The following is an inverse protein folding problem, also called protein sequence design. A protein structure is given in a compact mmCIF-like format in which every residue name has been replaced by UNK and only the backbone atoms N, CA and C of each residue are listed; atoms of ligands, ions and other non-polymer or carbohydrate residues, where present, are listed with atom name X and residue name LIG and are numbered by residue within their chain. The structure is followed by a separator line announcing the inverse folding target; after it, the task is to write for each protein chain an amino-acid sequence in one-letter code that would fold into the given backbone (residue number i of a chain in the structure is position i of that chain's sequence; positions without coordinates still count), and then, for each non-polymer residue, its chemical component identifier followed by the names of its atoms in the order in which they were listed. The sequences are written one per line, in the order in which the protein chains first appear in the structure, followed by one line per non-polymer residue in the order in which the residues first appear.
data_IF_725533137869
#
_entry.id   IF_725533137869
#
_cell.length_a   1.000
_cell.length_b   1.000
_cell.length_c   1.000
_cell.angle_alpha   90.00
_cell.angle_beta   90.00
_cell.angle_gamma   90.00
#
_symmetry.space_group_name_H-M   'P 1'
#
loop_
_entity.id
_entity.type
_entity.pdbx_description
1 polymer ?
#
# COMPACT_ATOMS: atom_id res chain seq x y z
N UNK A 1 -26.77 17.42 -42.22
CA UNK A 1 -25.33 17.95 -41.65
C UNK A 1 -24.61 16.72 -40.87
N UNK A 2 -23.82 16.40 -40.56
CA UNK A 2 -23.53 14.64 -40.28
C UNK A 2 -23.24 14.33 -39.19
N UNK A 3 -23.53 12.85 -38.88
CA UNK A 3 -23.24 12.16 -37.41
C UNK A 3 -22.17 11.73 -37.73
N UNK A 4 -21.65 11.26 -36.22
CA UNK A 4 -20.23 10.15 -36.32
C UNK A 4 -18.97 10.80 -36.61
N UNK A 5 -17.64 10.28 -35.62
CA UNK A 5 -17.71 9.80 -34.42
C UNK A 5 -16.99 9.97 -33.50
N UNK A 6 -16.69 9.72 -32.19
CA UNK A 6 -15.43 10.10 -31.24
C UNK A 6 -14.23 9.90 -31.77
N UNK A 7 -12.84 10.31 -31.36
CA UNK A 7 -12.01 9.90 -31.55
C UNK A 7 -11.61 8.38 -30.39
N UNK A 8 -11.90 7.60 -31.45
CA UNK A 8 -11.61 5.71 -30.80
C UNK A 8 -9.94 5.91 -30.08
N UNK A 9 -9.91 5.50 -29.15
CA UNK A 9 -8.44 5.30 -28.08
C UNK A 9 -7.43 4.79 -28.98
N UNK A 10 -6.75 5.66 -29.04
CA UNK A 10 -5.01 5.53 -29.78
C UNK A 10 -4.54 5.64 -27.76
N UNK A 11 -4.71 4.54 -27.57
CA UNK A 11 -3.97 3.81 -26.25
C UNK A 11 -2.15 4.06 -26.69
N UNK A 12 -1.87 5.14 -26.99
CA UNK A 12 -0.45 5.54 -26.95
C UNK A 12 0.39 5.01 -25.51
N UNK A 13 0.90 3.92 -25.80
CA UNK A 13 1.93 3.14 -25.05
C UNK A 13 2.84 4.41 -24.21
N UNK A 14 3.13 4.62 -23.20
CA UNK A 14 3.66 5.42 -22.62
C UNK A 14 5.40 5.41 -22.87
N UNK A 15 5.52 6.20 -22.89
CA UNK A 15 7.07 6.14 -23.59
C UNK A 15 8.10 5.62 -22.43
N UNK A 16 9.40 5.43 -22.85
CA UNK A 16 10.43 4.65 -21.90
C UNK A 16 10.34 5.81 -20.62
N UNK A 17 11.17 6.74 -21.29
CA UNK A 17 11.18 8.07 -20.67
C UNK A 17 10.05 8.53 -19.44
N UNK A 18 9.00 8.35 -19.93
CA UNK A 18 7.45 8.65 -19.22
C UNK A 18 7.50 7.81 -17.97
N UNK A 19 7.75 6.29 -18.63
CA UNK A 19 7.66 5.45 -17.39
C UNK A 19 8.67 5.48 -16.19
N UNK A 20 10.16 5.95 -16.61
CA UNK A 20 11.16 6.49 -15.79
C UNK A 20 10.69 7.76 -14.95
N UNK A 21 10.70 8.65 -15.80
CA UNK A 21 9.72 9.60 -14.68
C UNK A 21 8.50 9.66 -13.64
N UNK A 22 7.61 8.52 -14.32
CA UNK A 22 6.53 7.67 -13.07
C UNK A 22 7.09 7.49 -12.08
N UNK A 23 8.43 6.19 -12.35
CA UNK A 23 9.00 5.27 -11.43
C UNK A 23 9.72 6.29 -10.43
N UNK A 24 10.20 7.35 -10.95
CA UNK A 24 11.30 8.45 -10.28
C UNK A 24 10.53 9.15 -9.13
N UNK A 25 9.20 9.82 -9.44
CA UNK A 25 8.45 10.53 -8.99
C UNK A 25 7.82 9.23 -7.53
N UNK A 26 7.32 8.30 -7.76
CA UNK A 26 6.52 7.25 -7.08
C UNK A 26 7.94 6.83 -6.46
N UNK A 27 9.15 6.64 -6.65
CA UNK A 27 10.48 6.45 -5.86
C UNK A 27 10.40 7.67 -4.54
N UNK A 28 10.10 8.91 -4.76
CA UNK A 28 10.66 9.82 -4.04
C UNK A 28 9.32 9.86 -3.13
N UNK A 29 7.83 9.47 -3.31
CA UNK A 29 7.24 9.67 -2.27
C UNK A 29 7.67 8.38 -1.63
N UNK A 30 7.72 7.34 -2.22
CA UNK A 30 8.00 6.49 -0.78
C UNK A 30 9.04 6.45 0.24
N UNK A 31 10.22 7.09 -0.51
CA UNK A 31 11.04 7.87 0.76
C UNK A 31 10.90 8.27 1.14
N UNK A 32 10.05 9.40 1.00
CA UNK A 32 9.53 10.82 1.72
C UNK A 32 8.69 9.84 3.18
N UNK A 33 7.95 8.78 3.19
CA UNK A 33 7.35 7.75 3.81
C UNK A 33 8.48 7.49 5.07
N UNK A 34 9.62 6.72 4.26
CA UNK A 34 10.45 5.53 4.92
C UNK A 34 11.55 6.66 5.87
N UNK A 35 11.42 8.19 5.36
CA UNK A 35 11.65 8.99 6.27
C UNK A 35 11.65 9.75 6.95
N UNK A 36 9.82 9.53 7.12
CA UNK A 36 8.97 10.03 8.07
C UNK A 36 8.37 11.42 7.87
N UNK A 37 8.62 11.51 6.49
CA UNK A 37 8.20 12.81 5.97
C UNK A 37 7.15 12.75 5.20
N UNK A 38 5.34 12.26 5.57
CA UNK A 38 4.41 11.93 4.69
C UNK A 38 3.77 12.88 3.84
N UNK A 39 4.14 14.41 4.09
CA UNK A 39 3.46 15.26 3.61
C UNK A 39 3.87 15.54 1.66
N UNK A 40 5.25 15.05 1.51
CA UNK A 40 5.13 14.85 0.08
C UNK A 40 4.69 14.02 -0.82
N UNK A 41 4.45 12.68 0.26
CA UNK A 41 3.59 11.76 -0.35
C UNK A 41 2.34 12.02 -0.67
N UNK A 42 1.83 12.74 0.31
CA UNK A 42 0.53 12.79 0.46
C UNK A 42 0.06 13.73 -0.36
N UNK A 43 0.60 14.62 -0.65
CA UNK A 43 0.37 15.58 -1.99
C UNK A 43 0.32 14.83 -2.89
N UNK A 44 1.51 13.77 -3.36
CA UNK A 44 1.22 12.92 -4.73
C UNK A 44 -0.07 12.39 -4.56
N UNK A 45 -0.87 11.84 -3.75
CA UNK A 45 -1.74 11.33 -3.55
C UNK A 45 -2.90 11.88 -4.44
N UNK A 46 -3.75 11.28 -5.40
CA UNK A 46 -4.99 11.52 -6.12
C UNK A 46 -6.19 11.34 -5.54
N UNK A 47 -6.31 12.40 -4.11
CA UNK A 47 -7.03 11.75 -2.92
C UNK A 47 -8.60 12.46 -3.45
N UNK A 48 -8.95 13.34 -4.21
CA UNK A 48 -9.85 13.83 -5.12
C UNK A 48 -10.36 12.95 -5.99
N UNK A 49 -9.75 12.32 -6.91
CA UNK A 49 -9.86 11.80 -7.51
C UNK A 49 -10.65 10.00 -7.05
N UNK A 50 -9.49 9.82 -6.07
CA UNK A 50 -10.38 8.32 -5.08
C UNK A 50 -11.31 8.53 -4.64
N UNK A 51 -11.86 9.71 -3.95
CA UNK A 51 -12.88 9.93 -3.14
C UNK A 51 -14.06 10.20 -4.11
N UNK A 52 -14.20 11.02 -5.31
CA UNK A 52 -14.89 10.68 -6.57
C UNK A 52 -15.00 10.18 -7.39
N UNK A 53 -14.43 8.74 -7.40
CA UNK A 53 -14.58 7.53 -7.72
C UNK A 53 -15.61 7.01 -7.48
N UNK A 54 -14.93 6.92 -5.78
CA UNK A 54 -15.93 6.17 -4.76
C UNK A 54 -17.72 6.67 -4.80
N UNK A 55 -17.85 8.18 -4.11
CA UNK A 55 -19.18 8.81 -4.17
C UNK A 55 -19.91 9.21 -5.42
N UNK A 56 -19.09 9.28 -6.41
CA UNK A 56 -19.55 10.02 -7.80
C UNK A 56 -19.07 11.33 -7.58
N UNK A 57 -18.39 11.66 -8.87
CA UNK A 57 -18.63 13.13 -9.08
C UNK A 57 -19.61 14.46 -8.62
N UNK A 58 -21.01 13.98 -9.09
CA UNK A 58 -22.29 14.84 -8.56
C UNK A 58 -22.06 15.10 -6.82
N UNK A 59 -21.63 13.75 -6.02
CA UNK A 59 -22.09 13.64 -4.76
C UNK A 59 -20.44 14.68 -3.91
N UNK A 60 -19.31 14.40 -4.71
CA UNK A 60 -18.37 14.81 -4.73
C UNK A 60 -18.26 16.84 -4.75
N UNK A 61 -18.83 16.75 -5.72
CA UNK A 61 -18.62 18.19 -6.29
C UNK A 61 -19.51 19.11 -4.85
N UNK A 62 -21.09 18.16 -4.60
CA UNK A 62 -21.91 18.50 -3.97
C UNK A 62 -21.52 18.93 -2.21
N UNK A 63 -20.20 18.36 -2.05
CA UNK A 63 -19.72 18.67 -0.65
C UNK A 63 -18.77 19.87 -0.45
N UNK A 64 -19.36 20.46 0.60
CA UNK A 64 -18.10 21.82 1.10
C UNK A 64 -16.93 21.32 1.17
N UNK A 65 -15.83 22.58 1.04
CA UNK A 65 -14.32 22.21 1.19
C UNK A 65 -14.46 21.57 2.62
N UNK A 66 -15.00 22.25 3.67
CA UNK A 66 -14.98 21.29 5.23
C UNK A 66 -15.09 20.14 5.12
N UNK A 67 -16.09 19.45 4.36
CA UNK A 67 -17.01 17.98 4.31
C UNK A 67 -15.76 17.15 3.42
N UNK A 68 -15.29 18.14 2.39
CA UNK A 68 -14.24 17.30 1.58
C UNK A 68 -12.73 17.07 2.74
N UNK A 69 -12.04 18.09 2.93
CA UNK A 69 -10.93 18.13 3.87
C UNK A 69 -11.06 16.84 5.28
N UNK A 70 -12.51 16.91 5.34
CA UNK A 70 -12.35 15.76 6.77
C UNK A 70 -12.01 14.08 5.79
N UNK A 71 -12.68 14.15 4.37
CA UNK A 71 -12.58 12.62 3.74
C UNK A 71 -11.35 12.78 3.36
N UNK A 72 -10.66 13.69 2.65
CA UNK A 72 -9.11 13.78 2.21
C UNK A 72 -8.30 13.01 3.73
N UNK A 73 -8.61 13.52 4.90
CA UNK A 73 -7.82 13.39 5.96
C UNK A 73 -7.57 12.13 5.96
N UNK A 74 -9.13 11.03 6.22
CA UNK A 74 -9.10 10.09 6.68
C UNK A 74 -8.45 9.12 5.25
N UNK A 75 -8.72 9.58 4.21
CA UNK A 75 -7.99 9.02 3.31
C UNK A 75 -6.21 8.77 3.30
N UNK A 76 -5.50 9.59 3.71
CA UNK A 76 -4.62 10.12 3.55
C UNK A 76 -4.09 9.27 5.00
N UNK A 77 -4.48 9.64 5.99
CA UNK A 77 -4.14 8.97 7.36
C UNK A 77 -4.21 7.09 7.01
N UNK A 78 -5.21 6.68 6.26
CA UNK A 78 -5.15 5.42 6.14
C UNK A 78 -4.17 4.90 4.98
N UNK A 79 -3.64 5.73 4.30
CA UNK A 79 -2.35 5.27 3.85
C UNK A 79 -1.12 5.77 4.43
N UNK A 80 -1.03 6.19 5.37
CA UNK A 80 0.45 6.75 6.29
C UNK A 80 0.22 5.37 6.81
N UNK A 81 -0.76 5.24 7.73
CA UNK A 81 -0.71 4.36 8.81
C UNK A 81 -0.56 3.09 8.54
N UNK A 82 -1.10 2.51 6.87
CA UNK A 82 -0.87 1.31 6.32
C UNK A 82 0.57 0.65 5.92
N UNK A 83 0.89 2.31 5.79
CA UNK A 83 2.49 1.85 4.96
C UNK A 83 3.54 1.97 5.95
N UNK A 84 3.14 2.94 6.67
CA UNK A 84 4.30 3.13 8.33
C UNK A 84 3.36 2.67 9.21
N UNK A 85 3.37 1.63 9.47
CA UNK A 85 2.81 0.85 10.83
C UNK A 85 3.40 1.13 12.17
N UNK A 86 3.05 1.40 13.69
CA UNK A 86 3.48 2.31 14.64
C UNK A 86 4.78 1.63 14.64
N UNK A 87 5.62 1.98 15.01
CA UNK A 87 7.24 1.82 15.47
C UNK A 87 8.11 1.66 14.45
N UNK A 88 7.62 1.54 12.73
CA UNK A 88 8.70 1.44 12.02
C UNK A 88 9.74 2.35 12.47
N UNK A 89 10.32 2.18 12.09
CA UNK A 89 12.32 2.93 12.53
C UNK A 89 12.42 3.28 11.02
N UNK A 90 13.05 3.75 10.56
CA UNK A 90 13.49 4.71 9.27
C UNK A 90 13.76 3.45 7.98
N UNK A 91 13.26 3.59 7.48
CA UNK A 91 12.98 2.23 6.14
C UNK A 91 14.36 3.05 4.78
N UNK A 92 14.34 1.87 4.02
CA UNK A 92 14.96 2.63 2.57
C UNK A 92 13.76 1.57 1.81
N UNK A 93 14.03 1.82 0.15
CA UNK A 93 13.72 1.40 -0.81
C UNK A 93 14.38 0.25 -1.18
N UNK A 94 14.22 -0.95 -0.90
CA UNK A 94 15.30 -1.99 -1.08
C UNK A 94 15.09 -2.37 -3.02
N UNK A 95 14.10 -2.21 -3.35
CA UNK A 95 14.07 -2.54 -4.61
C UNK A 95 13.14 -1.76 -5.55
N UNK A 96 13.12 -1.29 -6.71
CA UNK A 96 11.78 -0.90 -7.28
C UNK A 96 11.64 -1.87 -8.85
N UNK A 97 10.37 -1.63 -9.83
CA UNK A 97 10.34 -1.77 -11.08
C UNK A 97 9.20 -0.83 -11.26
N UNK A 98 9.23 -0.52 -12.62
CA UNK A 98 8.19 0.36 -13.34
C UNK A 98 7.53 -0.81 -14.57
N UNK A 99 6.18 -0.85 -14.59
CA UNK A 99 5.99 -1.41 -15.73
C UNK A 99 4.96 -0.44 -16.84
N UNK A 100 4.32 -0.10 -17.89
CA UNK A 100 3.25 0.30 -18.30
C UNK A 100 2.08 -0.19 -18.15
N UNK A 101 1.15 0.48 -17.93
CA UNK A 101 -0.03 -0.31 -17.38
C UNK A 101 -1.44 0.69 -18.25
N UNK A 102 -1.69 0.26 -19.56
CA UNK A 102 -2.42 1.42 -20.32
C UNK A 102 -1.70 2.65 -20.15
N UNK A 103 -2.58 3.84 -19.94
CA UNK A 103 -2.05 5.36 -19.19
C UNK A 103 -1.60 5.56 -18.45
N UNK A 104 -1.63 4.57 -17.80
CA UNK A 104 -1.02 4.64 -16.03
C UNK A 104 0.60 4.00 -16.25
N UNK A 105 0.93 4.14 -15.06
CA UNK A 105 2.83 3.24 -14.85
C UNK A 105 2.11 2.41 -13.14
N UNK A 106 2.11 1.19 -13.22
CA UNK A 106 2.49 0.30 -12.22
C UNK A 106 3.69 0.13 -11.45
N UNK A 107 4.23 0.89 -10.59
CA UNK A 107 5.21 0.44 -9.86
C UNK A 107 5.48 0.16 -8.79
N UNK A 108 6.36 -1.43 -9.12
CA UNK A 108 6.51 -2.25 -7.92
C UNK A 108 7.68 -1.93 -7.13
N UNK A 109 7.47 -1.86 -5.55
CA UNK A 109 8.49 -1.38 -4.66
C UNK A 109 8.30 -2.13 -3.41
N UNK A 110 9.60 -2.45 -2.99
CA UNK A 110 9.86 -3.48 -1.69
C UNK A 110 10.21 -2.20 -0.58
N UNK A 111 9.56 -1.96 0.17
CA UNK A 111 9.48 -0.65 1.36
C UNK A 111 9.83 -2.04 2.10
N UNK A 112 11.61 -1.09 2.28
CA UNK A 112 12.11 -2.06 3.84
C UNK A 112 12.00 -1.56 5.04
N UNK A 113 11.76 -2.14 6.27
CA UNK A 113 11.57 -1.36 7.48
C UNK A 113 12.58 -2.37 8.33
N UNK A 114 12.71 -2.30 9.59
CA UNK A 114 13.35 -3.51 10.19
C UNK A 114 12.25 -4.59 10.66
N UNK A 115 11.59 -4.36 10.80
CA UNK A 115 10.74 -5.65 11.26
C UNK A 115 10.20 -6.32 9.82
N UNK A 116 10.86 -6.17 8.45
CA UNK A 116 10.30 -6.89 7.60
C UNK A 116 10.12 -6.18 5.90
N UNK A 117 10.29 -6.43 4.65
CA UNK A 117 10.14 -5.93 3.56
C UNK A 117 8.11 -5.73 3.37
N UNK A 118 7.88 -4.94 2.90
CA UNK A 118 6.13 -4.97 2.43
C UNK A 118 6.34 -4.27 0.82
N UNK A 119 6.03 -5.36 0.23
CA UNK A 119 5.68 -5.51 -1.00
C UNK A 119 4.26 -4.90 -1.54
N UNK A 120 4.86 -3.85 -2.49
CA UNK A 120 4.05 -3.07 -2.92
C UNK A 120 3.64 -2.93 -4.29
N UNK A 121 2.50 -2.71 -4.79
CA UNK A 121 2.41 -2.04 -6.27
C UNK A 121 1.39 -0.46 -6.11
N UNK A 122 2.03 0.13 -6.92
CA UNK A 122 1.99 1.71 -7.07
C UNK A 122 0.95 2.31 -8.60
N UNK A 123 0.05 2.23 -8.06
CA UNK A 123 -0.63 2.96 -9.77
C UNK A 123 -0.56 4.33 -9.82
N UNK A 124 0.40 4.54 -10.89
CA UNK A 124 0.55 6.30 -11.20
C UNK A 124 -0.08 6.89 -12.56
N UNK A 125 -0.58 7.74 -12.57
CA UNK A 125 -1.62 7.85 -13.76
C UNK A 125 -0.34 9.56 -14.15
N UNK A 126 -0.98 10.16 -15.13
CA UNK A 126 -0.19 11.58 -15.11
C UNK A 126 -1.67 12.42 -14.82
N UNK A 127 -0.46 13.47 -14.33
CA UNK A 127 -1.73 14.74 -14.08
C UNK A 127 -1.04 16.38 -14.71
N UNK A 128 -1.68 17.38 -14.09
CA UNK A 128 -0.98 18.64 -14.12
C UNK A 128 0.26 18.84 -13.44
N UNK A 129 0.90 18.96 -14.08
CA UNK A 129 2.64 18.95 -13.39
C UNK A 129 3.32 18.03 -13.18
N UNK A 130 3.38 16.43 -13.48
CA UNK A 130 3.71 15.56 -13.21
C UNK A 130 2.82 14.50 -13.01
N UNK A 131 3.03 13.10 -11.96
CA UNK A 131 2.50 11.86 -11.80
C UNK A 131 1.58 11.70 -10.30
N UNK A 132 0.88 11.30 -10.31
CA UNK A 132 -0.46 11.30 -9.02
C UNK A 132 -0.19 9.58 -8.84
N UNK A 133 -0.23 9.16 -7.54
CA UNK A 133 -0.89 7.77 -6.98
C UNK A 133 -1.90 7.45 -7.05
N UNK A 134 -2.51 6.97 -7.89
CA UNK A 134 -4.32 6.80 -7.81
C UNK A 134 -4.29 5.80 -6.60
N UNK A 135 -4.02 4.76 -7.13
CA UNK A 135 -3.83 3.64 -6.02
C UNK A 135 -2.49 2.69 -4.94
N UNK A 136 -2.29 2.50 -4.36
CA UNK A 136 -1.36 1.33 -3.40
C UNK A 136 -1.71 0.14 -3.35
N UNK A 137 -1.47 -1.01 -3.64
CA UNK A 137 -1.77 -2.08 -3.62
C UNK A 137 -0.95 -2.70 -2.48
N UNK A 138 -1.13 -3.63 -1.58
CA UNK A 138 -0.42 -4.68 -1.11
C UNK A 138 -0.40 -6.06 -1.31
N UNK A 139 1.01 -6.34 -2.86
CA UNK A 139 0.46 -7.61 -3.07
C UNK A 139 0.48 -8.71 -2.91
N UNK A 140 1.23 -8.94 -1.56
CA UNK A 140 0.90 -10.47 -1.14
C UNK A 140 -0.45 -10.98 -0.41
N UNK A 141 -1.09 -9.58 0.51
CA UNK A 141 -2.91 -9.99 0.64
C UNK A 141 -3.32 -9.69 -0.20
N UNK A 142 -3.39 -9.22 -1.12
CA UNK A 142 -4.41 -8.49 -2.61
C UNK A 142 -4.98 -7.20 -1.91
N UNK A 143 -4.89 -6.28 -1.04
CA UNK A 143 -5.59 -5.14 -0.56
C UNK A 143 -4.83 -3.64 -1.91
N UNK A 144 -5.88 -3.40 -1.93
CA UNK A 144 -6.61 -1.98 -2.60
C UNK A 144 -6.14 -0.82 -1.06
N UNK A 145 -5.13 -0.25 -1.16
CA UNK A 145 -5.39 1.16 0.28
C UNK A 145 -6.74 1.61 0.04
N UNK A 146 -6.44 2.17 -1.35
CA UNK A 146 -7.51 3.56 -1.78
C UNK A 146 -8.80 2.51 -1.30
N UNK A 147 -9.33 1.38 -1.93
CA UNK A 147 -10.48 0.63 -1.52
C UNK A 147 -10.64 0.58 0.24
N UNK A 148 -10.05 0.65 0.25
CA UNK A 148 -9.74 0.00 1.77
C UNK A 148 -10.44 1.08 2.98
N UNK A 149 -9.46 1.76 2.18
CA UNK A 149 -9.96 3.60 2.61
C UNK A 149 -11.52 3.99 2.66
N UNK A 150 -11.82 3.55 1.55
CA UNK A 150 -13.11 3.92 1.27
C UNK A 150 -14.22 2.75 1.97
N UNK A 151 -14.31 1.94 2.22
CA UNK A 151 -14.81 0.72 2.89
C UNK A 151 -14.66 1.19 4.51
N UNK A 152 -13.81 1.69 4.49
CA UNK A 152 -13.98 2.51 6.34
C UNK A 152 -15.32 3.75 6.29
N UNK A 153 -15.37 3.96 5.02
CA UNK A 153 -15.83 5.33 5.45
C UNK A 153 -17.66 5.08 5.13
N UNK A 154 -17.55 4.01 4.37
CA UNK A 154 -18.80 3.53 3.86
C UNK A 154 -19.96 4.47 2.73
N UNK A 155 -20.54 3.85 2.39
CA UNK A 155 -21.76 4.49 1.53
C UNK A 155 -22.68 5.71 2.12
N UNK A 156 -23.25 4.92 3.47
CA UNK A 156 -24.14 5.29 3.74
C UNK A 156 -23.79 6.87 5.11
N UNK A 157 -22.33 7.09 4.62
CA UNK A 157 -21.38 8.14 5.72
C UNK A 157 -21.99 9.71 5.10
N UNK A 158 -22.46 9.22 4.24
CA UNK A 158 -22.90 10.41 3.06
C UNK A 158 -24.48 10.45 3.04
N UNK A 159 -25.13 11.49 3.46
CA UNK A 159 -27.04 11.75 3.37
C UNK A 159 -26.82 13.35 2.51
N UNK A 160 -28.27 13.06 1.67
CA UNK A 160 -28.52 14.00 1.30
C UNK A 160 -29.32 15.03 1.87
N UNK A 161 -29.15 16.32 2.42
CA UNK A 161 -30.12 16.88 3.34
C UNK A 161 -31.62 17.32 2.07
N UNK A 162 -32.20 17.43 2.96
CA UNK A 162 -33.59 18.09 2.60
C UNK A 162 -33.22 19.87 3.40
N UNK A 163 -32.82 20.48 2.02
CA UNK A 163 -32.79 22.30 2.16
C UNK A 163 -33.61 22.95 3.26
N UNK A 164 -34.80 22.67 3.07
CA UNK A 164 -36.18 23.02 3.84
C UNK A 164 -36.10 23.21 5.04
N UNK A 165 -35.97 21.51 5.35
CA UNK A 165 -35.74 21.33 6.70
C UNK A 165 -34.77 21.83 7.35
N UNK A 166 -33.25 21.98 6.65
CA UNK A 166 -32.02 22.43 7.16
C UNK A 166 -32.11 24.02 7.59
N UNK A 167 -32.87 24.42 6.74
CA UNK A 167 -32.60 25.79 6.36
C UNK A 167 -33.76 26.26 8.25
N UNK A 168 -35.03 25.92 8.38
CA UNK A 168 -36.05 26.19 9.57
C UNK A 168 -34.82 25.55 10.50
N UNK A 169 -34.24 24.19 10.74
CA UNK A 169 -33.59 24.03 12.27
C UNK A 169 -32.31 25.26 11.99
N UNK A 170 -31.89 25.61 11.53
CA UNK A 170 -30.58 26.84 11.51
C UNK A 170 -31.17 28.50 12.00
N UNK A 171 -32.44 28.48 11.08
CA UNK A 171 -32.98 29.60 11.71
C UNK A 171 -33.56 29.41 12.88
N UNK A 172 -34.18 28.50 13.85
CA UNK A 172 -34.88 28.75 14.97
C UNK A 172 -34.58 28.91 15.87
N UNK A 173 -32.82 28.92 16.22
CA UNK A 173 -32.19 29.18 17.58
C UNK A 173 -32.61 30.93 17.53
N UNK A 174 -32.30 31.77 16.24
CA UNK A 174 -32.14 32.92 15.81
C UNK A 174 -33.22 33.83 16.24
N UNK A 175 -34.15 33.54 15.52
CA UNK A 175 -35.54 34.08 15.47
C UNK A 175 -36.06 33.47 17.32
N UNK A 176 -35.67 32.84 17.63
CA UNK A 176 -35.54 32.76 19.20
C UNK A 176 -35.23 33.62 20.10
N UNK A 177 -33.71 33.81 19.72
CA UNK A 177 -32.88 34.90 19.99
C UNK A 177 -33.30 36.52 20.20
N UNK A 178 -33.75 36.59 18.64
CA UNK A 178 -34.33 37.76 18.33
C UNK A 178 -35.87 38.46 18.80
N UNK A 179 -36.47 37.49 19.18
CA UNK A 179 -37.82 37.10 20.17
C UNK A 179 -37.74 37.17 21.30
N UNK A 180 -36.66 37.03 21.91
CA UNK A 180 -36.17 37.20 23.31
C UNK A 180 -35.73 38.70 23.86
N UNK A 181 -35.07 38.87 22.49
CA UNK A 181 -34.68 40.05 22.87
C UNK A 181 -35.85 41.52 22.74
N UNK A 182 -36.89 41.03 21.66
CA UNK A 182 -38.22 41.92 21.10
C UNK A 182 -38.86 41.72 22.98
N UNK A 183 -38.87 40.78 23.30
CA UNK A 183 -39.64 40.66 24.88
C UNK A 183 -39.14 41.43 26.15
N UNK A 184 -37.46 41.50 25.75
CA UNK A 184 -36.91 42.34 27.15
C UNK A 184 -37.09 44.06 26.50
N UNK A 185 -37.10 44.24 25.70
CA UNK A 185 -37.46 45.05 25.10
C UNK A 185 -38.79 46.33 25.36
N UNK A 186 -39.77 45.09 24.87
CA UNK A 186 -41.00 45.39 25.11
C UNK A 186 -41.43 45.79 27.09
N UNK A 187 -40.72 44.74 27.62
CA UNK A 187 -40.99 44.84 29.29
C UNK A 187 -39.78 45.47 30.21
N UNK A 188 -39.29 45.99 29.44
CA UNK A 188 -38.11 46.91 29.96
C UNK A 188 -38.78 48.30 29.84
N UNK A 189 -39.04 48.68 28.58
CA UNK A 189 -39.60 50.10 27.91
C UNK A 189 -40.80 50.31 28.79
N UNK A 190 -41.76 49.74 28.78
CA UNK A 190 -42.96 50.08 29.94
C UNK A 190 -42.63 50.28 31.14
N UNK A 191 -41.49 49.91 31.65
CA UNK A 191 -41.29 50.37 33.48
C UNK A 191 -39.69 51.61 32.88
N UNK A 192 -39.56 51.98 31.71
CA UNK A 192 -38.33 53.18 31.72
C UNK A 192 -39.16 54.35 30.86
N UNK A 193 -38.64 55.86 31.38
CA UNK A 193 -39.09 57.16 30.83
C UNK A 193 -38.82 57.56 29.01
N UNK A 194 -39.46 57.81 28.86
CA UNK A 194 -39.25 57.91 27.57
C UNK A 194 -37.70 58.55 26.91
N UNK A 195 -36.70 59.16 27.72
CA UNK A 195 -35.40 59.61 27.21
C UNK A 195 -34.64 58.30 27.43
N UNK A 196 -34.74 57.32 28.58
CA UNK A 196 -34.21 55.99 28.68
C UNK A 196 -34.09 55.03 27.55
N UNK A 197 -35.97 55.03 27.02
CA UNK A 197 -36.30 54.16 25.89
C UNK A 197 -35.31 54.06 24.52
N UNK A 198 -34.82 55.57 24.17
CA UNK A 198 -33.97 55.25 22.85
C UNK A 198 -32.98 54.77 23.45
N UNK A 199 -32.48 54.78 24.27
CA UNK A 199 -30.72 54.25 24.78
C UNK A 199 -31.40 52.44 24.80
N UNK A 200 -32.49 52.42 25.55
CA UNK A 200 -32.56 50.72 25.61
C UNK A 200 -32.64 50.16 24.07
N UNK A 201 -33.64 50.79 23.25
CA UNK A 201 -33.43 50.68 21.45
C UNK A 201 -31.95 50.22 21.04
N UNK A 202 -31.33 51.53 20.87
CA UNK A 202 -30.57 50.90 20.57
C UNK A 202 -29.11 50.10 21.13
N UNK A 203 -29.28 50.29 22.61
CA UNK A 203 -28.19 48.84 23.01
C UNK A 203 -28.87 47.30 22.35
N UNK A 204 -30.26 46.97 22.12
CA UNK A 204 -31.11 46.08 21.45
C UNK A 204 -30.82 45.82 20.36
N UNK A 205 -30.52 47.03 19.63
CA UNK A 205 -29.95 47.05 17.83
C UNK A 205 -28.83 46.36 17.43
N UNK A 206 -27.46 46.42 18.56
CA UNK A 206 -26.22 45.69 18.02
C UNK A 206 -26.84 44.07 18.41
N UNK A 207 -27.14 43.51 19.28
CA UNK A 207 -27.47 42.19 19.23
C UNK A 207 -28.43 41.46 18.37
N UNK A 208 -29.46 42.60 18.00
CA UNK A 208 -30.64 42.18 17.32
C UNK A 208 -30.01 41.67 15.57
N UNK A 209 -28.95 43.12 14.81
CA UNK A 209 -28.51 43.11 13.92
C UNK A 209 -27.71 41.86 14.00
N UNK A 210 -27.04 41.04 15.15
CA UNK A 210 -25.88 40.20 14.98
C UNK A 210 -26.81 38.93 15.02
N UNK A 211 -27.55 38.65 15.63
CA UNK A 211 -28.98 37.19 15.46
C UNK A 211 -29.25 37.41 14.20
N UNK A 212 -30.01 38.34 13.70
CA UNK A 212 -30.29 38.35 11.80
C UNK A 212 -29.28 38.04 11.26
N UNK A 213 -28.15 38.78 11.06
CA UNK A 213 -26.91 38.55 9.99
C UNK A 213 -26.42 36.94 10.61
N UNK A 214 -26.11 36.51 11.61
CA UNK A 214 -25.84 35.31 11.83
C UNK A 214 -27.07 34.15 11.35
N UNK A 215 -28.05 34.63 11.53
CA UNK A 215 -29.18 34.15 11.24
C UNK A 215 -29.31 33.87 9.70
N UNK A 216 -29.25 34.64 9.10
CA UNK A 216 -29.44 34.66 7.06
C UNK A 216 -28.26 33.86 6.91
N UNK A 217 -26.73 33.96 7.46
CA UNK A 217 -25.64 33.34 7.65
C UNK A 217 -25.45 31.69 7.32
N UNK A 218 -25.79 31.55 8.80
CA UNK A 218 -26.54 29.93 8.78
C UNK A 218 -27.74 29.29 7.98
N UNK A 219 -28.57 30.14 7.56
CA UNK A 219 -29.11 29.75 6.94
C UNK A 219 -28.92 29.44 5.29
N UNK A 220 -28.17 30.43 4.85
CA UNK A 220 -27.19 30.76 3.68
C UNK A 220 -26.28 29.16 3.75
N UNK A 221 -25.68 29.42 4.59
CA UNK A 221 -24.54 27.53 5.06
C UNK A 221 -25.56 26.31 5.18
N UNK A 222 -26.51 26.25 5.84
CA UNK A 222 -27.30 25.20 6.01
C UNK A 222 -27.74 24.62 3.87
N UNK A 223 -28.78 25.69 3.67
CA UNK A 223 -28.83 25.66 2.48
C UNK A 223 -27.81 25.29 1.10
N UNK A 224 -25.95 25.61 1.35
CA UNK A 224 -25.42 25.76 0.63
C UNK A 224 -24.77 23.56 1.08
N UNK A 225 -24.92 23.68 1.80
CA UNK A 225 -24.77 22.49 2.55
C UNK A 225 -25.53 21.15 2.09
N UNK A 226 -25.70 20.36 0.75
CA UNK A 226 -26.40 19.79 0.24
C UNK A 226 -26.24 18.36 0.59
N UNK A 227 -25.31 18.24 1.39
CA UNK A 227 -24.94 16.19 1.85
C UNK A 227 -24.25 16.82 3.35
N UNK A 228 -24.92 15.53 4.29
CA UNK A 228 -24.34 15.99 5.76
C UNK A 228 -23.53 14.56 5.52
N UNK A 229 -21.88 15.23 6.13
CA UNK A 229 -21.35 14.18 6.80
C UNK A 229 -20.96 14.35 8.00
N UNK A 230 -20.72 12.97 8.80
CA UNK A 230 -20.54 12.80 10.19
C UNK A 230 -19.42 13.45 10.54
N UNK A 231 -19.12 14.24 11.92
CA UNK A 231 -18.19 14.83 12.47
C UNK A 231 -16.86 14.12 12.74
N UNK A 232 -17.22 12.69 13.05
CA UNK A 232 -16.10 11.89 13.17
C UNK A 232 -16.54 10.61 12.41
N UNK A 233 -15.57 10.30 11.25
CA UNK A 233 -15.81 9.47 10.45
C UNK A 233 -15.44 8.03 11.43
N UNK A 234 -16.02 7.17 11.96
CA UNK A 234 -15.90 6.30 12.85
C UNK A 234 -14.51 5.23 12.00
N UNK A 235 -13.19 4.47 12.79
CA UNK A 235 -12.42 4.07 12.59
C UNK A 235 -12.95 2.55 12.01
N UNK A 236 -12.95 1.84 10.80
CA UNK A 236 -12.98 0.34 10.31
C UNK A 236 -13.31 -0.38 11.82
N UNK A 237 -14.34 -0.44 12.42
CA UNK A 237 -14.58 -1.67 13.37
C UNK A 237 -13.44 -2.74 13.66
N UNK A 238 -13.12 -3.37 12.52
CA UNK A 238 -12.38 -4.51 12.49
C UNK A 238 -10.44 -3.91 12.47
N UNK A 239 -10.35 -2.79 12.30
CA UNK A 239 -8.93 -2.36 12.79
C UNK A 239 -8.55 -2.67 13.82
N UNK A 240 -9.29 -2.27 14.74
CA UNK A 240 -8.88 -2.62 16.48
C UNK A 240 -8.43 -3.76 15.99
N UNK A 241 -9.20 -4.80 15.98
CA UNK A 241 -9.01 -6.68 15.85
C UNK A 241 -7.84 -6.94 15.08
N UNK A 242 -8.02 -6.17 13.96
CA UNK A 242 -6.54 -6.45 12.80
C UNK A 242 -5.35 -5.91 13.73
N UNK A 243 -5.40 -4.68 14.24
CA UNK A 243 -4.13 -4.12 15.05
C UNK A 243 -3.70 -4.84 16.29
N UNK A 244 -4.37 -5.71 17.26
CA UNK A 244 -4.08 -6.51 18.07
C UNK A 244 -4.00 -7.96 17.57
N UNK A 245 -3.98 -8.71 16.29
CA UNK A 245 -3.48 -9.03 15.64
C UNK A 245 -2.33 -9.02 15.24
N UNK A 246 -2.10 -8.48 14.57
CA UNK A 246 -0.71 -7.85 14.40
C UNK A 246 0.30 -8.18 15.51
N UNK A 247 -0.16 -7.27 16.25
CA UNK A 247 0.93 -6.93 17.18
C UNK A 247 1.36 -8.41 17.97
N UNK A 248 0.18 -9.24 18.36
CA UNK A 248 0.57 -10.58 18.84
C UNK A 248 1.50 -11.31 18.20
N UNK A 249 1.02 -11.26 16.61
CA UNK A 249 2.21 -11.61 15.88
C UNK A 249 3.76 -11.15 15.85
N UNK A 250 3.80 -10.47 16.16
CA UNK A 250 4.94 -9.60 16.83
C UNK A 250 5.72 -10.10 18.18
N UNK A 251 4.81 -10.16 19.05
CA UNK A 251 4.89 -10.50 20.48
C UNK A 251 5.07 -12.06 20.29
N UNK A 252 5.37 -12.85 18.73
CA UNK A 252 5.62 -14.44 19.04
C UNK A 252 4.37 -15.43 19.69
N UNK A 253 3.41 -14.79 19.64
CA UNK A 253 2.00 -14.83 20.42
C UNK A 253 1.26 -15.83 19.40
N UNK A 254 1.45 -16.69 18.80
CA UNK A 254 1.29 -17.12 17.12
C UNK A 254 -0.05 -17.69 17.05
N UNK A 255 -0.27 -18.24 17.82
CA UNK A 255 -1.57 -19.33 18.42
C UNK A 255 -3.08 -17.74 18.12
N UNK A 256 -2.23 -16.58 19.08
CA UNK A 256 -3.44 -15.80 19.79
C UNK A 256 -3.39 -15.18 18.68
N UNK A 257 -2.35 -14.73 18.08
CA UNK A 257 -2.85 -14.01 16.35
C UNK A 257 -3.77 -14.91 15.74
N UNK A 258 -3.12 -15.77 15.64
CA UNK A 258 -4.64 -16.71 14.60
C UNK A 258 -6.23 -16.64 15.07
N UNK A 259 -6.70 -15.93 16.54
CA UNK A 259 -8.00 -16.15 16.82
C UNK A 259 -8.13 -14.60 17.17
N UNK A 260 -7.13 -13.95 16.85
CA UNK A 260 -7.46 -12.22 16.83
C UNK A 260 -7.67 -11.81 15.61
N UNK A 261 -6.81 -12.69 14.20
CA UNK A 261 -7.72 -12.39 12.82
C UNK A 261 -8.96 -13.27 12.80
N UNK A 262 -9.07 -14.41 13.79
CA UNK A 262 -10.88 -14.72 13.24
C UNK A 262 -11.48 -13.99 13.89
N UNK A 263 -11.01 -12.96 14.85
CA UNK A 263 -12.08 -12.00 15.17
C UNK A 263 -12.18 -10.38 14.72
N UNK A 264 -11.00 -10.36 13.34
CA UNK A 264 -11.16 -9.68 12.83
C UNK A 264 -12.10 -9.39 11.42
N UNK A 265 -12.58 -11.01 11.12
CA UNK A 265 -13.01 -11.30 9.76
C UNK A 265 -14.73 -11.52 10.16
N UNK A 266 -14.30 -11.67 11.49
CA UNK A 266 -16.23 -11.50 12.10
C UNK A 266 -16.67 -10.32 12.57
N UNK A 267 -15.39 -9.09 13.05
CA UNK A 267 -15.88 -7.76 12.53
C UNK A 267 -16.14 -6.88 11.52
N UNK A 268 -16.00 -7.66 10.38
CA UNK A 268 -15.82 -6.88 9.15
C UNK A 268 -14.61 -7.31 8.04
N UNK A 269 -13.74 -7.61 8.82
CA UNK A 269 -11.99 -7.54 7.61
C UNK A 269 -12.38 -8.41 6.60
N UNK A 270 -11.42 -8.15 5.54
CA UNK A 270 -11.66 -8.85 4.21
C UNK A 270 -11.00 -9.83 4.54
N UNK A 271 -11.53 -11.03 4.04
CA UNK A 271 -11.41 -12.29 4.62
C UNK A 271 -10.03 -12.72 4.27
N UNK A 272 -10.08 -12.45 2.90
CA UNK A 272 -8.04 -13.27 1.58
C UNK A 272 -7.52 -12.96 2.75
N UNK A 273 -7.58 -11.49 3.07
CA UNK A 273 -6.03 -11.17 3.41
C UNK A 273 -6.31 -11.48 4.83
N UNK A 274 -7.45 -11.89 5.76
CA UNK A 274 -6.93 -12.26 7.15
C UNK A 274 -6.25 -14.05 7.21
N UNK A 275 -7.11 -14.54 5.89
CA UNK A 275 -6.91 -15.70 6.15
C UNK A 275 -4.98 -16.38 5.62
N UNK A 276 -4.91 -15.30 4.68
CA UNK A 276 -3.42 -15.19 4.37
C UNK A 276 -2.35 -14.83 5.95
N UNK A 277 -2.80 -14.26 6.61
CA UNK A 277 -2.26 -13.33 7.74
C UNK A 277 -2.28 -14.46 8.69
N UNK A 278 -3.44 -15.44 8.89
CA UNK A 278 -3.59 -16.89 9.91
C UNK A 278 -2.92 -17.78 9.49
N UNK A 279 -2.16 -17.64 8.03
CA UNK A 279 -1.50 -18.94 7.70
C UNK A 279 -0.06 -18.85 8.17
N UNK A 280 0.45 -17.01 7.41
CA UNK A 280 1.41 -17.11 8.11
C UNK A 280 1.64 -17.27 9.90
N UNK A 281 0.92 -16.82 10.80
CA UNK A 281 0.96 -16.70 11.68
C UNK A 281 1.03 -18.69 12.40
N UNK A 282 0.27 -19.34 11.56
CA UNK A 282 0.32 -20.64 11.64
C UNK A 282 1.64 -21.63 11.62
N UNK A 283 2.12 -20.67 10.04
CA UNK A 283 3.42 -21.23 9.36
C UNK A 283 4.58 -21.27 10.34
N UNK A 284 4.62 -20.17 10.92
CA UNK A 284 6.26 -19.75 11.93
C UNK A 284 5.73 -20.36 13.45
N UNK A 285 4.45 -20.48 13.62
CA UNK A 285 3.80 -21.80 14.97
C UNK A 285 4.10 -23.37 14.41
N UNK A 286 4.99 -23.21 13.35
CA UNK A 286 5.19 -24.72 13.28
C UNK A 286 4.09 -25.60 12.61
N UNK A 287 3.13 -25.12 12.51
CA UNK A 287 1.29 -26.01 12.01
C UNK A 287 1.55 -25.91 10.75
N UNK A 288 2.16 -26.49 9.73
CA UNK A 288 2.34 -26.73 9.08
C UNK A 288 1.02 -27.33 7.84
N UNK A 289 0.05 -27.66 8.26
CA UNK A 289 -0.87 -28.79 7.74
C UNK A 289 -2.12 -27.78 8.03
N UNK A 290 -2.25 -26.96 9.04
CA UNK A 290 -3.26 -25.91 8.84
C UNK A 290 -2.66 -24.50 8.44
N UNK A 291 -1.65 -24.17 8.20
CA UNK A 291 -1.26 -22.64 7.62
C UNK A 291 -2.06 -23.11 6.12
N UNK A 292 -1.39 -24.11 5.38
CA UNK A 292 -1.42 -24.69 4.39
C UNK A 292 -3.29 -24.84 3.93
N UNK A 293 -3.81 -25.33 5.02
CA UNK A 293 -5.18 -25.14 4.64
C UNK A 293 -5.53 -23.87 4.70
N UNK A 294 -5.32 -22.38 5.46
CA UNK A 294 -6.08 -21.41 5.47
C UNK A 294 -5.36 -20.52 4.76
N UNK A 295 -4.20 -20.66 3.83
CA UNK A 295 -3.99 -20.42 2.28
C UNK A 295 -4.78 -20.61 1.51
N UNK A 296 -5.23 -21.90 1.33
CA UNK A 296 -6.13 -22.43 0.14
C UNK A 296 -7.02 -21.49 0.83
N UNK A 297 -7.70 -21.54 2.06
CA UNK A 297 -8.76 -20.51 2.17
C UNK A 297 -8.95 -19.35 1.71
N UNK A 298 -7.31 -18.34 1.58
CA UNK A 298 -7.20 -17.48 0.90
C UNK A 298 -7.16 -17.05 -0.41
N UNK A 299 -6.78 -18.53 -1.09
CA UNK A 299 -6.68 -18.01 -2.67
C UNK A 299 -8.09 -18.61 -2.82
N UNK A 300 -9.32 -18.99 -1.92
CA UNK A 300 -10.54 -19.61 -2.64
C UNK A 300 -11.40 -18.25 -2.56
N UNK A 301 -11.07 -17.09 -1.49
CA UNK A 301 -11.67 -16.22 -1.54
C UNK A 301 -11.44 -14.77 -2.80
N UNK A 302 -12.94 -14.41 -2.90
CA UNK A 302 -12.51 -13.25 -4.35
C UNK A 302 -12.55 -11.51 -3.33
N UNK A 303 -11.90 -10.69 -3.41
CA UNK A 303 -10.73 -11.40 -4.41
C UNK A 303 -9.88 -11.88 -3.37
N UNK A 304 -8.82 -12.63 -4.01
CA UNK A 304 -7.55 -13.64 -3.33
C UNK A 304 -6.44 -13.02 -3.14
N UNK A 305 -5.64 -13.64 -2.17
CA UNK A 305 -4.70 -12.98 -1.37
C UNK A 305 -3.02 -14.01 -2.09
N UNK A 306 -3.27 -13.02 -2.94
CA UNK A 306 -2.07 -13.68 -4.12
C UNK A 306 -0.24 -14.11 -3.10
N UNK A 307 0.10 -13.72 -2.04
CA UNK A 307 0.94 -14.46 -1.42
C UNK A 307 0.66 -15.60 -0.67
N UNK A 308 -0.33 -15.90 -0.54
CA UNK A 308 -0.91 -17.44 0.16
C UNK A 308 -0.27 -18.31 -1.33
N UNK A 309 -0.42 -18.07 -2.36
CA UNK A 309 0.22 -19.03 -3.48
C UNK A 309 1.91 -18.88 -3.22
N UNK A 310 2.36 -17.87 -3.16
CA UNK A 310 4.19 -17.70 -2.50
C UNK A 310 4.57 -18.75 -1.46
N UNK A 311 3.39 -18.76 -0.26
CA UNK A 311 4.01 -19.22 0.56
C UNK A 311 3.87 -21.19 0.41
N UNK A 312 2.61 -21.38 -0.47
CA UNK A 312 2.40 -22.56 -1.08
C UNK A 312 3.68 -22.87 -1.79
N UNK A 313 4.23 -22.40 -2.70
CA UNK A 313 5.25 -22.87 -3.46
C UNK A 313 6.20 -22.69 -2.83
N UNK A 314 6.85 -21.76 -1.40
CA UNK A 314 7.89 -22.03 -0.95
C UNK A 314 8.00 -23.19 -0.04
N UNK A 315 6.81 -23.62 0.51
CA UNK A 315 6.40 -24.59 1.74
C UNK A 315 6.66 -25.91 0.84
N UNK A 316 6.26 -26.05 -1.02
CA UNK A 316 6.43 -27.14 -1.92
C UNK A 316 7.75 -27.27 -2.38
N UNK A 317 8.38 -26.35 -2.47
CA UNK A 317 10.08 -26.49 -2.59
C UNK A 317 10.83 -26.79 -1.34
N UNK A 318 10.33 -26.66 -0.01
CA UNK A 318 10.97 -27.32 0.95
C UNK A 318 10.89 -29.24 0.91
N UNK A 319 9.54 -28.84 0.40
CA UNK A 319 9.31 -30.95 0.35
C UNK A 319 9.92 -31.71 -0.84
N UNK A 320 10.42 -30.81 -2.16
CA UNK A 320 10.93 -31.26 -2.68
C UNK A 320 10.22 -31.15 -4.37
N UNK A 321 8.71 -30.99 -3.91
CA UNK A 321 7.57 -30.80 -4.76
C UNK A 321 7.99 -29.33 -6.01
N UNK A 322 9.54 -29.63 -6.53
CA UNK A 322 10.00 -28.62 -6.87
C UNK A 322 8.93 -27.88 -8.58
N UNK A 323 8.15 -29.17 -9.31
CA UNK A 323 7.11 -28.91 -10.14
C UNK A 323 5.71 -28.02 -9.77
N UNK A 324 5.28 -28.04 -8.64
CA UNK A 324 4.18 -27.46 -8.25
C UNK A 324 4.31 -26.36 -7.30
N UNK A 325 5.95 -25.99 -6.75
CA UNK A 325 6.56 -24.95 -6.48
C UNK A 325 6.56 -23.78 -7.64
N UNK A 326 7.08 -24.30 -8.79
CA UNK A 326 7.47 -23.45 -9.99
C UNK A 326 5.96 -22.80 -10.30
N UNK A 327 4.60 -23.53 -10.46
CA UNK A 327 3.70 -23.17 -10.75
C UNK A 327 2.81 -22.16 -10.06
N UNK A 328 3.07 -22.42 -8.79
CA UNK A 328 2.51 -21.51 -7.49
C UNK A 328 2.97 -20.58 -7.45
N UNK A 329 4.44 -20.19 -7.88
CA UNK A 329 5.49 -19.30 -7.66
C UNK A 329 5.07 -18.41 -8.99
N UNK A 330 5.05 -18.83 -10.03
CA UNK A 330 4.70 -18.17 -11.49
C UNK A 330 3.02 -17.79 -11.08
N UNK A 331 2.28 -18.32 -10.72
CA UNK A 331 0.81 -17.57 -10.59
C UNK A 331 0.79 -16.66 -9.40
N UNK A 332 1.62 -16.54 -8.43
CA UNK A 332 1.98 -15.24 -7.62
C UNK A 332 2.64 -14.26 -8.48
N UNK A 333 4.01 -14.61 -9.14
CA UNK A 333 4.63 -12.99 -10.25
C UNK A 333 3.30 -12.94 -11.00
N UNK A 334 3.09 -13.61 -11.67
CA UNK A 334 1.26 -12.87 -12.72
C UNK A 334 0.66 -11.91 -11.84
N UNK A 335 0.20 -12.29 -11.01
CA UNK A 335 -0.75 -11.19 -9.74
C UNK A 335 -0.04 -9.89 -9.14
N UNK A 336 0.96 -10.59 -8.24
CA UNK A 336 1.82 -9.83 -7.18
C UNK A 336 3.04 -8.90 -7.87
N UNK A 337 3.38 -9.24 -9.18
CA UNK A 337 4.17 -8.67 -10.21
C UNK A 337 5.74 -9.11 -9.68
N UNK A 338 7.13 -8.79 -9.77
CA UNK A 338 7.99 -9.35 -10.17
C UNK A 338 9.18 -8.61 -8.35
N UNK A 339 9.24 -10.00 -7.46
CA UNK A 339 9.94 -9.38 -6.60
C UNK A 339 11.37 -10.68 -6.64
N UNK A 340 12.03 -9.45 -5.85
CA UNK A 340 13.49 -10.58 -5.74
C UNK A 340 13.14 -12.05 -5.34
N UNK A 341 12.58 -12.19 -4.49
CA UNK A 341 12.87 -13.62 -3.63
C UNK A 341 12.20 -14.39 -3.88
N UNK A 342 10.93 -14.14 -4.69
CA UNK A 342 10.37 -15.05 -5.43
C UNK A 342 10.55 -15.56 -6.68
N UNK A 343 11.24 -14.84 -7.24
CA UNK A 343 12.19 -14.83 -8.58
C UNK A 343 13.04 -15.51 -8.38
N UNK A 344 13.90 -15.35 -7.28
CA UNK A 344 15.06 -16.31 -6.43
C UNK A 344 14.54 -17.81 -6.26
N UNK A 345 13.40 -17.96 -5.66
CA UNK A 345 12.80 -19.05 -5.02
C UNK A 345 12.27 -20.12 -6.81
N UNK A 346 11.32 -19.18 -7.75
CA UNK A 346 11.53 -19.31 -8.99
C UNK A 346 12.30 -20.44 -9.46
N UNK A 347 13.63 -19.73 -9.75
CA UNK A 347 14.87 -20.03 -10.14
C UNK A 347 15.45 -21.59 -9.69
N UNK A 348 15.37 -21.55 -8.41
CA UNK A 348 15.76 -22.79 -7.76
C UNK A 348 14.08 -23.80 -8.24
N UNK A 349 13.26 -23.57 -8.25
CA UNK A 349 12.41 -24.59 -9.11
C UNK A 349 12.75 -25.08 -10.07
N UNK A 350 12.14 -23.83 -11.23
CA UNK A 350 12.86 -24.16 -12.67
C UNK A 350 14.03 -25.20 -12.71
N UNK A 351 15.50 -24.53 -11.92
CA UNK A 351 16.63 -25.43 -12.19
C UNK A 351 16.28 -27.02 -12.10
N UNK A 352 15.79 -27.34 -10.84
CA UNK A 352 15.31 -28.31 -10.17
C UNK A 352 14.66 -29.48 -11.40
N UNK A 353 13.48 -29.29 -12.06
CA UNK A 353 12.69 -28.76 -12.87
C UNK A 353 13.38 -29.00 -14.54
N UNK A 354 14.47 -29.03 -14.54
CA UNK A 354 15.18 -29.47 -15.82
C UNK A 354 14.91 -27.91 -16.71
N UNK A 355 13.77 -26.97 -16.33
CA UNK A 355 13.61 -25.62 -16.92
C UNK A 355 14.79 -24.65 -16.62
N UNK A 356 15.99 -25.01 -17.79
CA UNK A 356 17.09 -24.18 -17.14
C UNK A 356 17.34 -22.68 -17.87
N UNK A 357 16.85 -23.05 -19.26
CA UNK A 357 16.87 -21.30 -19.60
C UNK A 357 16.04 -20.20 -19.05
N UNK A 358 14.98 -20.56 -18.41
CA UNK A 358 14.22 -20.02 -17.25
C UNK A 358 14.50 -19.82 -16.13
N UNK A 359 15.13 -19.94 -15.16
CA UNK A 359 15.97 -20.79 -14.19
C UNK A 359 16.88 -19.40 -14.31
N UNK A 360 17.89 -19.52 -15.30
CA UNK A 360 18.84 -18.10 -15.89
C UNK A 360 18.20 -16.66 -15.80
N UNK A 361 17.15 -16.83 -16.52
CA UNK A 361 16.09 -15.85 -16.75
C UNK A 361 15.51 -15.22 -14.98
N UNK A 362 14.91 -16.08 -14.50
CA UNK A 362 14.53 -15.81 -13.55
C UNK A 362 15.66 -15.42 -12.40
N UNK A 363 16.36 -15.82 -12.14
CA UNK A 363 17.57 -15.15 -11.31
C UNK A 363 18.13 -13.78 -12.09
N UNK A 364 18.78 -13.72 -12.91
CA UNK A 364 19.08 -12.61 -13.71
C UNK A 364 18.33 -11.56 -13.46
N UNK A 365 16.84 -11.41 -13.34
CA UNK A 365 15.81 -10.98 -13.47
C UNK A 365 15.68 -10.63 -11.74
N UNK A 366 15.95 -11.33 -10.90
CA UNK A 366 16.20 -10.99 -9.33
C UNK A 366 17.25 -9.81 -9.12
N UNK A 367 18.47 -9.95 -9.72
CA UNK A 367 19.56 -9.53 -9.46
C UNK A 367 19.88 -7.92 -9.99
N UNK A 368 18.77 -7.90 -11.23
CA UNK A 368 18.79 -6.71 -11.68
C UNK A 368 17.86 -5.59 -10.98
N UNK A 369 16.72 -6.76 -10.10
CA UNK A 369 15.65 -5.54 -9.44
C UNK A 369 16.60 -4.73 -7.83
N UNK A 370 17.80 -5.87 -7.71
CA UNK A 370 18.67 -5.85 -6.07
C UNK A 370 19.89 -5.08 -6.38
N UNK A 371 19.91 -4.85 -7.83
CA UNK A 371 21.60 -3.88 -8.00
C UNK A 371 22.23 -4.11 -7.30
N UNK A 372 22.73 -3.31 -6.55
CA UNK A 372 24.38 -3.54 -6.01
C UNK A 372 24.37 -4.01 -4.51
N UNK A 373 23.10 -4.47 -4.22
CA UNK A 373 22.43 -5.11 -3.12
C UNK A 373 22.51 -6.57 -2.87
N UNK A 374 22.57 -7.21 -3.88
CA UNK A 374 22.83 -8.52 -4.49
C UNK A 374 23.18 -9.44 -3.42
N UNK A 375 22.71 -10.25 -2.57
CA UNK A 375 23.61 -11.19 -1.84
C UNK A 375 23.21 -12.71 -2.54
N UNK A 376 22.50 -12.46 -3.15
CA UNK A 376 22.03 -14.10 -4.02
C UNK A 376 23.19 -14.59 -5.11
N UNK A 377 24.43 -13.43 -5.07
CA UNK A 377 25.54 -14.44 -6.13
C UNK A 377 25.95 -15.76 -5.76
N UNK A 378 25.66 -16.11 -4.48
CA UNK A 378 26.16 -17.54 -4.39
C UNK A 378 24.90 -18.72 -4.85
N UNK A 379 23.81 -18.41 -4.64
CA UNK A 379 22.85 -18.59 -5.13
C UNK A 379 23.06 -18.60 -6.79
N UNK A 380 22.66 -17.22 -7.46
CA UNK A 380 23.19 -17.29 -8.98
C UNK A 380 24.15 -18.63 -9.16
N UNK A 381 25.49 -18.57 -8.77
CA UNK A 381 26.14 -19.36 -9.29
C UNK A 381 25.98 -20.57 -8.78
N UNK A 382 24.78 -21.30 -8.49
CA UNK A 382 24.72 -22.22 -7.85
C UNK A 382 23.52 -23.00 -9.36
N UNK A 383 22.82 -21.64 -9.17
CA UNK A 383 21.65 -21.92 -10.51
C UNK A 383 22.49 -21.93 -11.86
N UNK A 384 23.39 -21.46 -12.09
CA UNK A 384 24.60 -21.32 -13.31
C UNK A 384 25.07 -23.04 -13.58
N UNK A 385 25.76 -23.32 -12.43
CA UNK A 385 26.24 -24.87 -12.21
C UNK A 385 25.24 -25.40 -12.47
N UNK A 386 23.86 -25.81 -11.64
CA UNK A 386 22.92 -26.85 -11.98
C UNK A 386 22.06 -27.02 -13.32
N UNK A 387 22.01 -25.66 -13.86
CA UNK A 387 21.99 -25.81 -15.62
C UNK A 387 23.72 -25.74 -16.44
N UNK A 388 24.39 -26.28 -16.07
CA UNK A 388 25.80 -26.74 -16.70
C UNK A 388 26.48 -25.50 -17.13
N UNK A 389 26.03 -24.92 -16.57
CA UNK A 389 27.11 -23.07 -17.30
C UNK A 389 28.38 -23.18 -16.44
N UNK A 390 29.13 -23.82 -16.52
CA UNK A 390 30.36 -23.85 -15.88
C UNK A 390 31.30 -22.22 -15.70
N UNK A 391 31.19 -21.90 -17.34
CA UNK A 391 31.66 -20.35 -17.02
C UNK A 391 31.41 -19.46 -16.61
N UNK A 392 29.44 -19.52 -16.47
CA UNK A 392 29.15 -18.32 -15.87
C UNK A 392 29.42 -18.58 -14.34
N UNK A 393 28.90 -20.01 -14.31
CA UNK A 393 29.60 -19.74 -12.50
C UNK A 393 30.54 -19.58 -11.52
N UNK A 394 31.80 -19.91 -12.48
CA UNK A 394 33.02 -19.60 -12.42
C UNK A 394 33.17 -18.25 -12.41
N UNK A 395 32.73 -17.16 -13.36
CA UNK A 395 32.70 -15.68 -13.39
C UNK A 395 31.76 -15.18 -12.35
N UNK A 396 30.96 -15.66 -11.87
CA UNK A 396 29.83 -15.29 -10.76
C UNK A 396 30.60 -15.22 -9.16
N UNK A 397 31.33 -16.58 -9.23
CA UNK A 397 32.42 -16.94 -8.13
C UNK A 397 33.04 -16.25 -8.19
N UNK A 398 34.01 -15.79 -8.93
CA UNK A 398 35.22 -14.36 -9.22
C UNK A 398 34.55 -13.30 -8.12
N UNK A 399 33.33 -12.92 -8.71
CA UNK A 399 32.85 -11.76 -7.95
C UNK A 399 33.22 -11.61 -6.27
N UNK A 400 32.17 -12.81 -5.83
CA UNK A 400 32.23 -13.42 -4.59
C UNK A 400 33.80 -13.37 -4.23
N UNK A 401 34.59 -14.02 -4.95
CA UNK A 401 36.06 -13.79 -4.18
C UNK A 401 37.16 -12.60 -4.00
N UNK A 402 36.37 -11.63 -4.91
CA UNK A 402 37.40 -10.33 -5.03
C UNK A 402 36.74 -9.57 -3.74
N UNK A 403 35.40 -10.11 -3.06
CA UNK A 403 34.96 -9.37 -1.86
C UNK A 403 35.22 -10.33 -0.91
N UNK A 404 36.02 -10.87 -0.86
CA UNK A 404 36.58 -11.90 0.45
C UNK A 404 36.02 -13.01 1.03
N UNK A 405 34.71 -13.42 0.51
CA UNK A 405 33.21 -14.27 0.63
C UNK A 405 33.58 -15.75 0.21
N UNK A 406 34.21 -16.04 0.01
CA UNK A 406 34.69 -17.25 -0.54
C UNK A 406 35.85 -18.32 -0.23
N UNK A 407 35.12 -19.23 0.29
CA UNK A 407 35.79 -20.99 0.72
C UNK A 407 36.25 -21.66 -0.53
N UNK A 408 36.78 -22.12 -1.29
CA UNK A 408 36.90 -22.68 -2.38
C UNK A 408 36.73 -24.11 -2.44
N UNK A 409 37.35 -24.62 -1.29
CA UNK A 409 37.05 -26.36 -0.57
C UNK A 409 35.97 -26.48 -0.51
N UNK A 410 34.96 -25.01 0.32
CA UNK A 410 33.36 -25.98 0.20
C UNK A 410 32.55 -26.39 -1.08
N UNK A 411 33.25 -25.49 -1.76
CA UNK A 411 32.30 -25.56 -3.59
C UNK A 411 32.70 -27.09 -3.89
N UNK A 412 33.65 -27.93 -3.50
CA UNK A 412 34.22 -29.09 -3.70
C UNK A 412 32.91 -30.43 -3.52
N UNK A 413 32.62 -29.75 -2.29
CA UNK A 413 31.97 -30.44 -1.29
C UNK A 413 30.09 -30.44 -1.51
N UNK A 414 29.94 -29.28 -2.12
CA UNK A 414 28.83 -28.66 -2.24
C UNK A 414 27.75 -29.41 -3.78
N UNK A 415 26.36 -30.00 -3.50
CA UNK A 415 26.26 -30.72 -4.32
C UNK A 415 25.20 -29.80 -5.80
N UNK A 416 25.38 -28.36 -5.57
CA UNK A 416 24.68 -27.77 -6.26
C UNK A 416 25.74 -27.39 -7.51
N UNK A 417 26.96 -28.00 -7.38
CA UNK A 417 27.92 -27.60 -8.18
C UNK A 417 28.83 -28.70 -8.97
N UNK A 418 27.71 -30.24 -8.44
CA UNK A 418 28.16 -31.67 -9.33
C UNK A 418 28.11 -31.53 -10.81
N UNK A 419 27.36 -30.96 -11.34
CA UNK A 419 26.77 -31.19 -12.70
C UNK A 419 27.70 -30.34 -13.46
N UNK A 420 28.51 -29.16 -12.62
CA UNK A 420 29.31 -29.09 -13.41
C UNK A 420 31.46 -29.26 -13.01
N UNK A 421 31.17 -30.42 -12.59
CA UNK A 421 32.66 -31.14 -12.05
C UNK A 421 33.44 -31.83 -12.56
N UNK A 422 33.37 -31.93 -13.91
CA UNK A 422 34.07 -32.29 -14.80
C UNK A 422 34.52 -31.52 -15.97
N UNK A 423 33.54 -30.37 -15.67
CA UNK A 423 34.11 -29.29 -16.77
C UNK A 423 35.32 -28.78 -16.78
N UNK A 424 36.40 -28.10 -17.83
CA UNK A 424 37.41 -28.32 -17.59
C UNK A 424 37.53 -26.24 -16.69
N UNK A 425 36.66 -25.60 -16.80
CA UNK A 425 36.99 -24.08 -16.53
C UNK A 425 36.58 -24.56 -14.97
N UNK A 426 35.87 -25.03 -14.55
CA UNK A 426 35.34 -25.26 -13.37
C UNK A 426 36.85 -25.95 -12.64
N UNK A 427 37.30 -27.02 -12.94
CA UNK A 427 39.05 -27.22 -12.53
C UNK A 427 39.31 -26.73 -12.31
N UNK A 428 39.75 -25.86 -13.27
CA UNK A 428 41.16 -24.89 -13.55
C UNK A 428 40.86 -23.59 -12.01
N UNK A 429 39.30 -23.30 -12.27
CA UNK A 429 39.37 -22.43 -11.24
C UNK A 429 39.74 -22.73 -9.68
N UNK A 430 39.28 -23.93 -9.18
CA UNK A 430 39.50 -24.85 -8.22
C UNK A 430 40.83 -25.06 -7.69
N UNK A 431 41.59 -25.54 -8.58
CA UNK A 431 42.90 -25.44 -8.44
C UNK A 431 43.99 -24.33 -8.52
N UNK A 432 43.51 -23.27 -8.92
CA UNK A 432 44.17 -21.69 -8.70
C UNK A 432 44.41 -22.27 -7.64
N UNK A 433 45.32 -21.11 -6.79
CA UNK A 433 45.84 -20.70 -5.73
C UNK A 433 45.02 -19.49 -5.49
N UNK A 434 44.48 -19.58 -4.27
CA UNK A 434 43.70 -18.23 -3.45
C UNK A 434 44.39 -16.89 -3.88
N UNK A 435 43.81 -16.20 -4.51
CA UNK A 435 44.00 -15.14 -4.63
C UNK A 435 44.69 -13.84 -3.72
N UNK A 436 45.98 -14.10 -3.02
CA UNK A 436 46.14 -13.02 -1.98
C UNK A 436 45.29 -12.04 -1.53
N UNK A 437 44.84 -12.09 -0.58
CA UNK A 437 44.05 -11.33 -0.13
C UNK A 437 44.67 -10.11 -0.14
N UNK A 438 43.98 -9.09 -0.88
CA UNK A 438 44.34 -7.71 -1.11
C UNK A 438 43.71 -6.96 0.38
N UNK A 439 44.79 -6.56 0.76
CA UNK A 439 44.22 -5.95 2.35
C UNK A 439 43.82 -4.97 2.35
N UNK A 440 42.24 -4.65 3.17
CA UNK A 440 41.12 -4.23 3.25
C UNK A 440 42.19 -2.43 3.59
N UNK A 441 41.62 -1.70 2.65
CA UNK A 441 41.57 -0.13 3.15
C UNK A 441 41.67 0.21 3.80
N UNK A 442 42.55 1.04 5.00
CA UNK A 442 42.72 1.52 6.11
C UNK A 442 41.44 1.98 6.33
N UNK A 443 40.62 1.88 7.60
CA UNK A 443 39.29 2.53 7.67
C UNK A 443 39.73 3.76 8.12
N UNK A 444 38.65 4.80 7.75
CA UNK A 444 38.54 6.29 8.15
C UNK A 444 38.54 6.42 9.57
#
# INVERSE_FOLDING_TARGET
MAILAAPAALSGQLSAPAVEEAAESGRRAAESLLHRQPGPFEAALAVDAIASGFFGEPVWRGLSDRQRGRIRRVIRDHFVETLEPPRAGSGEVAWTAGRPDGDAVSLFLGLHYPAGTLKTRWSLAPAAGGWTIRDVFLTDPGISIAREAMRSIGSDAIRRRDPARAARAAAFPRVLGLGAILVIVVAAGRRLPASKRRILLLTAAAPAVLFFVDGALAVRRALSESYSVPEVLPPAPWRSAERAALEKQREGKLEDAARAWERAVAAGAPAAPADYQMGLALSAAGRKEEAKAAFLRALSRSPAAPGASKELGLAALAQGNSAEARDRLLAYLREAGPDPDSLSALAVAQANVGENARAVESIEQARVLMADRWKGVRLQSQVYARTGNAARTVETLRTLESEGGLDRESLRSDPAYLPIATDPAWIAFLSESPAAARTPPPTP
#
